data_IF_066436089303
#
_entry.id   IF_066436089303
#
_cell.length_a   1.000
_cell.length_b   1.000
_cell.length_c   1.000
_cell.angle_alpha   90.00
_cell.angle_beta   90.00
_cell.angle_gamma   90.00
#
_symmetry.space_group_name_H-M   'P 1'
#
loop_
_entity.id
_entity.type
_entity.pdbx_description
1 polymer ?
#
# COMPACT_ATOMS: atom_id res chain seq x y z
N UNK A 1 2.43 9.42 -14.32
CA UNK A 1 3.09 8.25 -15.15
C UNK A 1 4.34 8.52 -14.80
N UNK A 2 5.49 7.51 -14.42
CA UNK A 2 7.13 7.53 -14.66
C UNK A 2 7.12 6.72 -16.16
N UNK A 3 8.45 7.28 -16.21
CA UNK A 3 9.07 6.22 -17.26
C UNK A 3 10.41 6.17 -16.36
N UNK A 4 10.62 4.54 -16.75
CA UNK A 4 11.68 3.85 -16.53
C UNK A 4 12.47 3.21 -17.65
N UNK A 5 13.87 3.80 -17.44
CA UNK A 5 14.93 3.20 -19.10
C UNK A 5 15.60 2.94 -18.62
N UNK A 6 15.85 1.13 -18.82
CA UNK A 6 16.78 0.47 -18.57
C UNK A 6 17.98 -0.04 -19.47
N UNK A 7 19.42 0.83 -19.39
CA UNK A 7 20.43 0.42 -20.10
C UNK A 7 21.37 -0.43 -20.35
N UNK A 8 21.06 -1.92 -20.36
CA UNK A 8 22.13 -3.00 -20.40
C UNK A 8 22.23 -3.93 -21.70
N UNK A 9 23.28 -3.98 -22.54
CA UNK A 9 23.33 -5.36 -23.10
C UNK A 9 22.88 -6.84 -22.02
N UNK A 10 22.62 -7.11 -21.00
CA UNK A 10 22.52 -8.07 -20.14
C UNK A 10 20.94 -8.09 -20.24
N UNK A 11 20.12 -9.09 -20.81
CA UNK A 11 18.56 -9.70 -20.77
C UNK A 11 18.34 -10.29 -19.73
N UNK A 12 19.25 -10.64 -18.98
CA UNK A 12 18.95 -11.37 -17.51
C UNK A 12 18.83 -9.63 -16.68
N UNK A 13 19.35 -8.86 -16.84
CA UNK A 13 19.47 -7.78 -15.85
C UNK A 13 18.07 -7.00 -16.22
N UNK A 14 17.69 -7.19 -17.22
CA UNK A 14 16.48 -5.69 -17.84
C UNK A 14 15.14 -7.17 -17.12
N UNK A 15 14.92 -8.24 -17.43
CA UNK A 15 14.49 -9.22 -16.66
C UNK A 15 13.96 -9.23 -15.15
N UNK A 16 15.35 -9.07 -14.46
CA UNK A 16 15.40 -9.24 -12.92
C UNK A 16 14.90 -7.80 -12.41
N UNK A 17 15.17 -6.91 -13.33
CA UNK A 17 14.29 -5.50 -12.30
C UNK A 17 13.20 -5.41 -12.67
N UNK A 18 12.27 -6.03 -14.02
CA UNK A 18 11.03 -5.84 -14.41
C UNK A 18 10.48 -6.99 -13.09
N UNK A 19 10.89 -7.99 -12.80
CA UNK A 19 10.33 -9.24 -12.10
C UNK A 19 10.67 -8.33 -10.27
N UNK A 20 11.85 -7.76 -9.90
CA UNK A 20 11.72 -7.12 -9.04
C UNK A 20 10.86 -6.01 -8.48
N UNK A 21 10.08 -5.28 -9.60
CA UNK A 21 9.43 -4.13 -9.54
C UNK A 21 7.72 -5.10 -9.11
N UNK A 22 7.57 -6.28 -10.38
CA UNK A 22 6.17 -6.81 -10.28
C UNK A 22 6.05 -7.63 -8.79
N UNK A 23 7.26 -8.32 -8.13
CA UNK A 23 7.16 -8.83 -6.66
C UNK A 23 7.01 -7.68 -5.73
N UNK A 24 7.85 -6.26 -5.81
CA UNK A 24 6.97 -5.16 -4.63
C UNK A 24 5.54 -4.91 -5.22
N UNK A 25 5.29 -4.66 -5.84
CA UNK A 25 3.94 -4.70 -6.48
C UNK A 25 3.00 -5.67 -5.78
N UNK A 26 3.41 -6.59 -5.80
CA UNK A 26 2.21 -7.59 -5.30
C UNK A 26 2.49 -7.97 -4.16
N UNK A 27 3.47 -7.49 -3.28
CA UNK A 27 3.82 -7.15 -1.74
C UNK A 27 2.87 -6.24 -1.63
N UNK A 28 3.14 -5.23 -1.50
CA UNK A 28 2.29 -3.74 -1.62
C UNK A 28 1.12 -4.24 -1.67
N UNK A 29 0.35 -4.81 -2.98
CA UNK A 29 -1.16 -5.37 -3.13
C UNK A 29 -1.79 -6.35 -1.35
N UNK A 30 -0.98 -7.06 -1.38
CA UNK A 30 -1.01 -7.86 -0.26
C UNK A 30 -1.11 -6.89 1.42
N UNK A 31 -0.28 -6.16 1.56
CA UNK A 31 -0.20 -5.58 2.73
C UNK A 31 -1.15 -4.33 2.57
N UNK A 32 -1.83 -3.70 1.34
CA UNK A 32 -2.84 -2.93 1.31
C UNK A 32 -4.24 -3.78 2.00
N UNK A 33 -4.37 -4.96 1.16
CA UNK A 33 -5.47 -5.70 1.49
C UNK A 33 -4.96 -6.17 3.17
N UNK A 34 -4.71 -6.55 3.60
CA UNK A 34 -4.34 -6.54 5.37
C UNK A 34 -4.68 -5.69 5.48
N UNK A 35 -4.32 -4.45 5.64
CA UNK A 35 -4.49 -3.23 6.30
C UNK A 35 -5.73 -2.73 6.16
N UNK A 36 -6.38 -3.10 5.14
CA UNK A 36 -8.10 -3.00 5.40
C UNK A 36 -8.91 -4.07 5.54
N UNK A 37 -8.68 -5.11 5.46
CA UNK A 37 -9.04 -6.10 6.25
C UNK A 37 -9.00 -5.88 7.98
N UNK A 38 -7.90 -5.26 8.41
CA UNK A 38 -8.01 -4.58 9.81
C UNK A 38 -8.79 -3.78 10.01
N UNK A 39 -8.83 -2.98 9.57
CA UNK A 39 -9.99 -1.37 9.15
C UNK A 39 -11.44 -1.74 9.17
N UNK A 40 -11.62 -2.38 8.18
CA UNK A 40 -12.90 -3.05 8.35
C UNK A 40 -13.56 -4.27 9.56
N UNK A 41 -12.63 -4.61 10.27
CA UNK A 41 -12.66 -5.50 11.52
C UNK A 41 -12.75 -4.67 12.34
N UNK A 42 -12.06 -3.39 12.55
CA UNK A 42 -12.15 -2.36 13.61
C UNK A 42 -13.77 -1.20 13.31
N UNK A 43 -14.30 -1.25 12.18
CA UNK A 43 -15.33 -1.33 11.55
C UNK A 43 -16.50 -1.55 11.97
N UNK A 44 -16.33 -2.87 12.06
CA UNK A 44 -17.56 -4.04 12.14
C UNK A 44 -17.31 -3.81 13.70
N UNK A 45 -16.58 -3.95 14.70
CA UNK A 45 -16.52 -3.62 16.22
C UNK A 45 -17.45 -2.23 16.47
N UNK A 46 -16.73 -1.11 16.36
CA UNK A 46 -17.49 0.10 16.71
C UNK A 46 -17.98 0.58 15.57
N UNK A 47 -18.49 0.88 14.52
CA UNK A 47 -19.72 1.21 13.75
C UNK A 47 -18.47 1.88 12.93
N UNK A 48 -19.24 2.74 11.79
CA UNK A 48 -18.66 3.31 10.78
C UNK A 48 -17.66 4.41 11.42
N UNK A 49 -16.52 5.23 10.28
CA UNK A 49 -15.74 6.23 10.04
C UNK A 49 -16.12 7.51 10.87
N UNK A 50 -16.75 7.80 11.79
CA UNK A 50 -17.09 9.01 12.44
C UNK A 50 -15.53 9.26 13.56
N UNK A 51 -14.80 9.87 13.51
CA UNK A 51 -13.60 10.43 14.18
C UNK A 51 -14.56 10.66 16.12
N UNK A 52 -15.20 11.53 15.59
CA UNK A 52 -16.09 12.22 16.72
C UNK A 52 -16.55 11.45 17.14
N UNK A 53 -17.03 10.04 16.80
CA UNK A 53 -18.37 9.48 17.15
C UNK A 53 -17.35 8.35 17.77
N UNK A 54 -16.44 8.07 17.66
CA UNK A 54 -15.50 7.40 18.38
C UNK A 54 -14.85 7.60 19.97
N UNK A 55 -15.07 8.36 19.69
CA UNK A 55 -14.21 9.70 21.16
C UNK A 55 -14.91 9.28 22.77
N UNK A 56 -14.19 8.84 23.34
CA UNK A 56 -14.70 8.07 24.39
C UNK A 56 -15.86 6.74 24.83
N UNK A 57 -15.76 6.02 23.47
CA UNK A 57 -16.33 4.95 23.29
C UNK A 57 -15.52 3.73 22.65
N UNK A 58 -14.49 4.16 22.04
CA UNK A 58 -13.03 3.05 21.40
C UNK A 58 -12.00 3.46 23.21
N UNK A 59 -11.24 2.59 23.46
CA UNK A 59 -9.96 2.82 24.12
C UNK A 59 -9.38 3.59 23.24
N UNK A 60 -8.38 4.64 24.10
CA UNK A 60 -7.37 5.60 23.56
C UNK A 60 -6.37 5.01 22.35
N UNK A 61 -6.17 3.99 22.95
CA UNK A 61 -4.85 3.11 22.78
C UNK A 61 -5.78 2.96 21.05
N UNK A 62 -6.37 1.98 21.44
CA UNK A 62 -7.00 1.37 19.94
C UNK A 62 -7.58 2.59 18.73
N UNK A 63 -7.90 3.34 19.44
CA UNK A 63 -8.27 4.72 18.35
C UNK A 63 -7.13 5.25 17.40
N UNK A 64 -5.56 5.14 18.69
CA UNK A 64 -4.26 5.68 18.03
C UNK A 64 -3.77 4.74 16.96
N UNK A 65 -3.91 3.21 17.38
CA UNK A 65 -3.69 2.36 16.52
C UNK A 65 -4.63 2.39 14.86
N UNK A 66 -5.86 2.47 15.33
CA UNK A 66 -6.98 2.73 14.12
C UNK A 66 -6.38 3.65 13.35
N UNK A 67 -6.10 5.25 13.70
CA UNK A 67 -5.58 5.94 12.71
C UNK A 67 -4.13 6.03 12.52
N UNK A 68 -3.19 5.32 13.13
CA UNK A 68 -1.70 4.52 12.21
C UNK A 68 -2.07 3.42 11.25
N UNK A 69 -3.17 3.01 11.21
CA UNK A 69 -3.18 1.70 9.95
C UNK A 69 -4.11 2.61 8.85
N UNK A 70 -5.18 3.56 9.35
CA UNK A 70 -5.43 4.54 8.18
C UNK A 70 -4.41 5.10 7.24
N UNK A 71 -3.42 5.59 8.12
CA UNK A 71 -2.11 7.12 7.29
C UNK A 71 -1.11 5.73 6.61
N UNK A 72 -1.33 4.37 7.57
CA UNK A 72 -0.40 3.33 6.97
C UNK A 72 -1.09 2.74 5.56
N UNK A 73 -1.97 2.82 5.58
CA UNK A 73 -3.38 2.02 4.26
C UNK A 73 -2.89 3.49 3.11
N UNK A 74 -2.87 4.73 3.42
CA UNK A 74 -2.72 5.88 2.46
C UNK A 74 -1.47 5.77 2.18
N UNK A 75 -0.34 5.18 2.71
CA UNK A 75 0.90 5.22 2.02
C UNK A 75 1.07 3.91 1.33
N UNK A 76 0.46 3.08 1.45
CA UNK A 76 0.84 1.75 1.15
C UNK A 76 0.25 1.63 -0.53
N UNK A 77 -1.05 2.80 -0.35
CA UNK A 77 -1.35 2.64 -1.92
C UNK A 77 -0.63 4.11 -3.05
N UNK A 78 -0.47 4.66 -1.96
CA UNK A 78 0.39 5.52 -2.46
C UNK A 78 1.76 5.58 -3.15
N UNK A 79 2.36 4.20 -2.44
CA UNK A 79 3.72 3.39 -2.85
C UNK A 79 3.13 2.55 -4.29
N UNK A 80 2.09 1.70 -4.05
CA UNK A 80 1.39 0.71 -5.08
C UNK A 80 1.32 1.23 -6.41
N UNK A 81 0.44 2.60 -6.00
CA UNK A 81 0.57 3.44 -7.43
C UNK A 81 1.69 3.97 -8.33
N UNK A 82 2.20 4.08 -7.49
CA UNK A 82 3.77 5.18 -8.00
C UNK A 82 4.70 3.64 -8.89
N UNK A 83 4.53 2.63 -8.22
CA UNK A 83 5.03 1.55 -9.07
C UNK A 83 4.36 0.96 -9.99
N UNK A 84 2.77 0.55 -9.98
CA UNK A 84 2.05 0.62 -11.13
C UNK A 84 2.06 1.65 -12.39
N UNK A 85 2.15 2.30 -12.32
CA UNK A 85 2.01 3.48 -13.01
C UNK A 85 3.70 3.25 -14.10
N UNK A 86 4.53 2.69 -13.75
CA UNK A 86 5.99 2.70 -13.88
C UNK A 86 5.54 2.03 -15.71
N UNK A 87 6.32 2.94 -16.58
CA UNK A 87 6.32 2.05 -17.99
C UNK A 87 8.18 1.83 -18.51
N UNK A 88 7.99 0.16 -18.68
CA UNK A 88 9.28 0.11 -19.09
C UNK A 88 9.64 0.61 -20.49
N UNK A 89 10.95 1.20 -20.59
CA UNK A 89 11.54 1.10 -21.72
C UNK A 89 12.72 0.81 -21.99
N UNK A 90 13.45 -0.62 -22.65
CA UNK A 90 14.62 -0.73 -22.96
C UNK A 90 15.77 -0.04 -24.25
N UNK A 91 16.72 0.60 -23.79
CA UNK A 91 17.06 0.69 -24.96
C UNK A 91 18.65 -0.08 -24.97
#
# INVERSE_FOLDING_TARGET
MTKLVVETDNDWTKKKIEGAIHTETDLLRKAVQRTQSKLQEFENKYGKFDRDSLYGKVNDMELVEWEGELETLKRLKANLKSLEEITFEYK
#
